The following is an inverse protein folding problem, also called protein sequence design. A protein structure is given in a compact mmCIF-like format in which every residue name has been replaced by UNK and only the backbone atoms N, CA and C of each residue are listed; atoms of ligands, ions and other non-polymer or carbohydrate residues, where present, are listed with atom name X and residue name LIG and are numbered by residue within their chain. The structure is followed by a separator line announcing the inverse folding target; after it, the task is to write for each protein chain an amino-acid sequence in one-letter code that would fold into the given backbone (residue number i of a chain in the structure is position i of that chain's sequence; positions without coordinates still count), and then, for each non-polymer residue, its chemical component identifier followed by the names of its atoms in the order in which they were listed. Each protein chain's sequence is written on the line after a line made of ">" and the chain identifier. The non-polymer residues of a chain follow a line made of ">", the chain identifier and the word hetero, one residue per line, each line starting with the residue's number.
data_IF_248695491050
#
_entry.id   IF_248695491050
#
_cell.length_a   1.000
_cell.length_b   1.000
_cell.length_c   1.000
_cell.angle_alpha   90.00
_cell.angle_beta   90.00
_cell.angle_gamma   90.00
#
_symmetry.space_group_name_H-M   'P 1'
#
loop_
_entity.id
_entity.type
_entity.pdbx_description
1 polymer ?
#
# COMPACT_ATOMS: atom_id res chain seq x y z
N UNK A 1 -78.06 5.64 33.81
CA UNK A 1 -77.84 5.47 32.38
C UNK A 1 -77.39 6.53 31.72
N UNK A 2 -78.04 7.87 31.54
CA UNK A 2 -77.39 8.07 30.26
C UNK A 2 -75.78 9.49 31.20
N UNK A 3 -76.56 9.30 32.68
CA UNK A 3 -74.24 10.19 32.80
C UNK A 3 -73.41 9.28 32.66
N UNK A 4 -73.62 7.45 32.87
CA UNK A 4 -72.63 6.57 32.75
C UNK A 4 -72.42 7.00 31.12
N UNK A 5 -73.25 6.48 30.36
CA UNK A 5 -72.71 6.85 28.95
C UNK A 5 -72.38 7.75 28.58
N UNK A 6 -72.26 8.68 29.08
CA UNK A 6 -71.71 10.13 28.63
C UNK A 6 -70.01 9.96 29.09
N UNK A 7 -70.18 9.20 30.79
CA UNK A 7 -68.34 8.78 30.78
C UNK A 7 -67.94 8.20 30.13
N UNK A 8 -68.37 7.23 29.67
CA UNK A 8 -68.12 6.37 28.26
C UNK A 8 -67.50 6.69 27.39
N UNK A 9 -68.44 7.33 26.78
CA UNK A 9 -67.91 8.56 25.13
C UNK A 9 -66.69 9.11 25.79
N UNK A 10 -66.36 10.01 26.86
CA UNK A 10 -65.57 10.77 26.68
C UNK A 10 -64.02 9.96 27.20
N UNK A 11 -64.35 8.85 28.19
CA UNK A 11 -63.05 8.20 28.04
C UNK A 11 -62.29 7.50 26.69
N UNK A 12 -63.73 6.86 26.16
CA UNK A 12 -63.44 6.39 24.49
C UNK A 12 -62.36 7.37 23.31
N UNK A 13 -63.09 8.83 23.71
CA UNK A 13 -62.15 9.65 22.73
C UNK A 13 -61.18 9.94 23.20
N UNK A 14 -60.30 10.43 24.44
CA UNK A 14 -59.58 10.27 25.38
C UNK A 14 -58.57 9.33 24.79
N UNK A 15 -58.61 7.90 24.50
CA UNK A 15 -58.11 6.94 24.71
C UNK A 15 -57.80 6.81 23.03
N UNK A 16 -58.61 7.36 22.32
CA UNK A 16 -58.21 7.57 20.71
C UNK A 16 -57.59 8.37 20.28
N UNK A 17 -57.77 9.87 20.94
CA UNK A 17 -56.77 10.73 20.94
C UNK A 17 -55.03 10.47 21.30
N UNK A 18 -54.90 10.15 22.35
CA UNK A 18 -53.94 9.07 22.56
C UNK A 18 -53.45 8.59 21.93
N UNK A 19 -53.85 7.73 21.62
CA UNK A 19 -53.91 6.33 20.93
C UNK A 19 -53.20 7.02 19.48
N UNK A 20 -53.88 8.06 18.86
CA UNK A 20 -53.76 8.65 17.49
C UNK A 20 -52.20 9.67 17.85
N UNK A 21 -52.18 10.39 18.89
CA UNK A 21 -50.60 10.78 19.20
C UNK A 21 -49.59 9.97 19.41
N UNK A 22 -49.70 9.20 20.03
CA UNK A 22 -48.62 8.19 19.74
C UNK A 22 -48.15 7.24 18.62
N UNK A 23 -49.38 6.89 17.79
CA UNK A 23 -48.91 5.98 16.66
C UNK A 23 -48.48 7.77 15.86
N UNK A 24 -48.84 8.68 15.94
CA UNK A 24 -48.04 9.96 14.84
C UNK A 24 -46.72 10.09 15.59
N UNK A 25 -46.07 10.23 16.69
CA UNK A 25 -44.88 9.90 17.95
C UNK A 25 -43.68 8.79 17.08
N UNK A 26 -44.66 8.10 17.18
CA UNK A 26 -43.61 6.31 16.47
C UNK A 26 -43.35 6.96 15.06
N UNK A 27 -44.36 7.07 13.71
CA UNK A 27 -44.05 7.44 12.78
C UNK A 27 -42.98 8.61 12.72
N UNK A 28 -42.84 9.44 13.00
CA UNK A 28 -41.90 10.79 13.31
C UNK A 28 -40.43 10.14 13.80
N UNK A 29 -40.78 8.84 14.81
CA UNK A 29 -39.40 8.80 15.59
C UNK A 29 -38.45 8.14 14.30
N UNK A 30 -39.45 7.03 13.79
CA UNK A 30 -39.22 6.20 13.16
C UNK A 30 -38.60 6.92 11.61
N UNK A 31 -38.71 7.95 11.12
CA UNK A 31 -38.68 8.74 10.00
C UNK A 31 -37.45 9.37 10.69
N UNK A 32 -37.16 10.16 11.79
CA UNK A 32 -35.36 10.38 12.22
C UNK A 32 -34.66 9.32 12.57
N UNK A 33 -35.19 8.27 12.93
CA UNK A 33 -34.27 7.26 13.23
C UNK A 33 -32.87 6.79 11.64
N UNK A 34 -34.36 6.46 10.90
CA UNK A 34 -34.04 6.32 9.39
C UNK A 34 -32.90 7.26 8.82
N UNK A 35 -33.01 8.37 9.20
CA UNK A 35 -32.30 9.62 8.22
C UNK A 35 -30.78 9.47 9.32
N UNK A 36 -31.44 9.64 10.91
CA UNK A 36 -29.86 9.96 11.68
C UNK A 36 -28.76 8.57 11.66
N UNK A 37 -29.24 7.20 11.41
CA UNK A 37 -28.86 6.08 11.47
C UNK A 37 -28.84 5.76 10.49
N UNK A 38 -30.41 5.10 10.01
CA UNK A 38 -30.45 3.81 9.36
C UNK A 38 -29.53 4.42 7.77
N UNK A 39 -29.86 5.11 7.06
CA UNK A 39 -29.23 5.56 5.98
C UNK A 39 -27.61 5.53 5.88
N UNK A 40 -27.03 6.90 6.64
CA UNK A 40 -25.67 6.60 6.92
C UNK A 40 -25.09 5.09 7.50
N UNK A 41 -25.53 4.62 7.65
CA UNK A 41 -24.84 2.86 7.73
C UNK A 41 -24.98 2.44 6.99
N UNK A 42 -26.28 2.02 5.46
CA UNK A 42 -26.23 1.93 4.34
C UNK A 42 -25.45 2.38 3.33
N UNK A 43 -24.81 3.84 3.82
CA UNK A 43 -24.12 3.93 2.59
C UNK A 43 -22.70 3.78 3.16
N UNK A 44 -22.23 3.97 4.36
CA UNK A 44 -21.36 2.97 5.11
C UNK A 44 -20.72 1.23 4.00
N UNK A 45 -21.85 1.18 4.24
CA UNK A 45 -21.71 -0.67 3.89
C UNK A 45 -21.76 -0.56 2.55
N UNK A 46 -22.12 -0.18 2.10
CA UNK A 46 -22.44 0.20 0.67
C UNK A 46 -20.32 0.79 -0.25
N UNK A 47 -20.29 1.46 0.89
CA UNK A 47 -18.64 2.04 0.26
C UNK A 47 -17.57 0.96 0.91
N UNK A 48 -17.60 0.16 1.61
CA UNK A 48 -17.06 -0.75 2.33
C UNK A 48 -16.69 -1.89 1.12
N UNK A 49 -17.88 -2.27 0.51
CA UNK A 49 -18.43 -3.18 -0.32
C UNK A 49 -17.78 -2.91 -1.31
N UNK A 50 -17.77 -1.52 -1.97
CA UNK A 50 -16.58 -1.39 -2.89
C UNK A 50 -15.27 -1.23 -2.33
N UNK A 51 -14.94 -0.94 -1.98
CA UNK A 51 -13.57 -1.25 -0.96
C UNK A 51 -13.21 -2.61 -0.60
N UNK A 52 -13.93 -3.24 -0.76
CA UNK A 52 -13.70 -4.83 -0.76
C UNK A 52 -13.30 -5.30 -2.31
N UNK A 53 -14.25 -4.52 -3.65
CA UNK A 53 -14.14 -4.88 -4.93
C UNK A 53 -12.69 -4.05 -5.59
N UNK A 54 -12.02 -3.26 -4.72
CA UNK A 54 -10.95 -2.29 -4.70
C UNK A 54 -11.09 -0.93 -5.72
N UNK A 55 -12.30 -0.77 -5.50
CA UNK A 55 -12.82 0.95 -5.98
C UNK A 55 -12.58 1.73 -4.28
N UNK A 56 -11.06 2.40 -4.24
CA UNK A 56 -11.02 3.01 -3.48
C UNK A 56 -10.65 4.50 -3.48
N UNK A 57 -11.12 4.64 -4.53
CA UNK A 57 -11.22 6.39 -4.75
C UNK A 57 -12.26 7.00 -4.69
N UNK A 58 -13.60 6.32 -3.90
CA UNK A 58 -14.79 7.04 -3.58
C UNK A 58 -15.07 7.33 -2.05
N UNK A 59 -15.04 8.09 -1.47
CA UNK A 59 -15.49 8.76 0.47
C UNK A 59 -16.89 8.99 0.56
N UNK A 60 -16.86 8.85 1.96
CA UNK A 60 -18.27 9.09 2.48
C UNK A 60 -18.10 10.77 2.88
N UNK A 61 -19.16 11.39 2.69
CA UNK A 61 -19.83 13.08 2.71
C UNK A 61 -20.37 12.75 4.34
N UNK A 62 -19.33 12.70 5.59
CA UNK A 62 -19.68 12.70 6.58
C UNK A 62 -20.34 14.26 6.99
N UNK A 63 -21.18 14.14 7.46
CA UNK A 63 -22.23 15.34 7.65
C UNK A 63 -22.47 15.24 9.43
N UNK A 64 -22.69 13.96 10.08
CA UNK A 64 -22.56 13.54 11.56
C UNK A 64 -21.47 13.92 12.36
N UNK A 65 -21.70 14.47 13.81
CA UNK A 65 -20.46 14.76 14.70
C UNK A 65 -20.95 14.22 15.77
N UNK A 66 -21.34 12.70 15.54
CA UNK A 66 -21.57 11.96 16.79
C UNK A 66 -20.50 10.73 16.46
N UNK A 67 -20.86 9.57 16.92
CA UNK A 67 -20.07 8.32 16.96
C UNK A 67 -20.37 7.45 15.52
N UNK A 68 -21.81 7.95 14.78
CA UNK A 68 -21.36 7.53 13.58
C UNK A 68 -20.70 7.91 12.47
N UNK A 69 -20.69 9.54 12.67
CA UNK A 69 -19.80 10.27 12.19
C UNK A 69 -18.28 10.15 12.19
N UNK A 70 -17.87 9.53 13.53
CA UNK A 70 -16.86 9.10 13.56
C UNK A 70 -16.45 8.34 13.09
N UNK A 71 -17.21 6.93 13.27
CA UNK A 71 -17.16 5.85 12.37
C UNK A 71 -17.12 6.06 10.68
N UNK A 72 -17.66 7.19 9.96
CA UNK A 72 -17.30 7.30 8.58
C UNK A 72 -16.19 7.61 9.08
N UNK A 73 -15.28 9.01 9.20
CA UNK A 73 -13.99 9.44 9.53
C UNK A 73 -13.10 8.02 9.23
N UNK A 74 -13.25 7.53 10.09
CA UNK A 74 -12.48 5.97 10.42
C UNK A 74 -12.67 5.16 9.43
N UNK A 75 -13.27 5.11 8.68
CA UNK A 75 -13.57 4.23 7.16
C UNK A 75 -12.68 5.14 5.74
N UNK A 76 -13.10 6.67 6.15
CA UNK A 76 -12.35 7.17 5.08
C UNK A 76 -10.47 7.00 5.30
N UNK A 77 -10.46 6.95 6.55
CA UNK A 77 -9.02 7.01 6.69
C UNK A 77 -8.33 5.51 6.30
N UNK A 78 -9.13 4.60 6.32
CA UNK A 78 -8.70 3.18 6.06
C UNK A 78 -8.98 3.12 4.08
N UNK A 79 -9.89 3.83 3.54
CA UNK A 79 -9.78 3.89 2.21
C UNK A 79 -8.50 4.75 1.71
N UNK A 80 -7.86 5.74 2.77
CA UNK A 80 -6.90 5.97 1.98
C UNK A 80 -5.27 5.92 2.33
N UNK A 81 -5.20 4.63 3.14
CA UNK A 81 -4.23 3.84 3.75
C UNK A 81 -4.16 2.93 2.83
N UNK A 82 -5.19 2.48 2.27
CA UNK A 82 -5.29 1.32 1.34
C UNK A 82 -4.98 1.66 0.01
N UNK A 83 -5.40 2.82 -0.17
CA UNK A 83 -5.43 3.71 -1.91
C UNK A 83 -3.58 3.87 -1.69
N UNK A 84 -3.01 4.34 -0.74
CA UNK A 84 -1.37 4.52 -0.67
C UNK A 84 -0.84 3.20 -0.63
N UNK A 85 -1.17 2.58 0.48
CA UNK A 85 -0.46 1.17 0.42
C UNK A 85 -0.48 0.11 -1.09
N UNK A 86 -1.53 0.35 -2.09
CA UNK A 86 -1.88 -0.17 -3.50
C UNK A 86 -0.84 0.91 -4.22
N UNK A 87 -0.78 2.24 -4.33
CA UNK A 87 -0.18 3.01 -5.18
C UNK A 87 1.52 3.15 -4.93
N UNK A 88 1.55 2.97 -3.66
CA UNK A 88 2.97 2.47 -3.39
C UNK A 88 3.57 0.97 -3.58
N UNK A 89 2.92 0.10 -3.64
CA UNK A 89 2.97 -1.04 -3.95
C UNK A 89 2.78 -1.19 -5.72
N UNK A 90 2.23 -0.57 -6.35
CA UNK A 90 2.01 -0.38 -8.09
C UNK A 90 3.67 0.60 -8.29
N UNK A 91 4.24 1.35 -7.78
CA UNK A 91 5.43 2.65 -7.97
C UNK A 91 5.85 1.19 -7.64
N UNK A 92 6.55 0.42 -6.69
CA UNK A 92 7.62 -0.39 -6.69
C UNK A 92 7.50 -1.88 -7.64
N UNK A 93 6.64 -2.13 -7.97
CA UNK A 93 6.45 -2.82 -9.28
C UNK A 93 6.72 -2.24 -10.56
N UNK A 94 6.80 -1.22 -11.04
CA UNK A 94 7.00 -0.54 -11.89
C UNK A 94 8.64 -0.22 -11.72
N UNK A 95 9.26 0.47 -10.69
CA UNK A 95 10.63 0.32 -10.48
C UNK A 95 11.72 -0.67 -10.60
N UNK A 96 10.74 -1.88 -10.11
CA UNK A 96 11.71 -2.79 -10.58
C UNK A 96 11.49 -3.42 -11.63
N UNK A 97 10.51 -3.05 -13.22
CA UNK A 97 9.81 -3.44 -13.89
C UNK A 97 11.33 -2.48 -14.52
N UNK A 98 11.74 -1.65 -14.60
CA UNK A 98 12.44 -0.70 -15.34
C UNK A 98 13.64 -1.26 -14.96
N UNK A 99 14.39 -1.21 -14.00
CA UNK A 99 15.65 -1.37 -13.27
C UNK A 99 15.61 -2.94 -13.70
N UNK A 100 15.07 -3.80 -14.14
CA UNK A 100 15.11 -4.95 -14.77
C UNK A 100 14.79 -5.18 -16.03
N UNK A 101 15.09 -4.46 -16.44
CA UNK A 101 14.80 -3.88 -18.24
C UNK A 101 15.97 -3.48 -18.63
N UNK A 102 16.62 -2.96 -18.13
CA UNK A 102 18.23 -2.52 -18.43
C UNK A 102 18.92 -2.93 -18.66
N UNK A 103 19.20 -4.32 -17.05
CA UNK A 103 20.47 -4.82 -17.44
C UNK A 103 20.24 -5.93 -18.59
N UNK A 104 19.00 -6.22 -18.79
CA UNK A 104 18.17 -7.52 -19.41
C UNK A 104 18.48 -6.98 -21.49
N UNK A 105 18.52 -5.45 -21.15
CA UNK A 105 18.62 -5.19 -22.71
C UNK A 105 20.28 -4.92 -23.14
N UNK A 106 20.86 -4.99 -22.38
CA UNK A 106 22.37 -4.55 -22.53
C UNK A 106 22.37 -6.52 -22.91
N UNK A 107 22.16 -7.09 -22.31
CA UNK A 107 22.74 -9.15 -21.81
C UNK A 107 22.31 -9.26 -23.71
N UNK A 108 20.51 -8.83 -23.86
CA UNK A 108 20.66 -9.03 -24.89
C UNK A 108 21.03 -8.72 -26.43
N UNK A 109 21.26 -6.97 -25.89
CA UNK A 109 21.67 -6.65 -26.98
C UNK A 109 23.66 -6.64 -27.38
N UNK A 110 24.07 -6.96 -26.23
CA UNK A 110 25.67 -7.64 -26.85
C UNK A 110 25.73 -8.83 -26.83
N UNK A 111 24.68 -9.93 -25.98
CA UNK A 111 24.63 -11.55 -26.94
C UNK A 111 24.31 -11.09 -28.26
N UNK A 112 23.19 -10.40 -28.73
CA UNK A 112 22.87 -10.52 -30.01
C UNK A 112 24.20 -10.04 -30.83
N UNK A 113 25.05 -9.11 -31.02
CA UNK A 113 26.27 -8.76 -31.82
C UNK A 113 27.37 -9.62 -31.48
N UNK A 114 27.16 -10.25 -30.83
CA UNK A 114 28.37 -11.61 -30.24
C UNK A 114 27.79 -13.01 -31.29
N UNK A 115 26.76 -12.94 -31.09
CA UNK A 115 25.52 -14.13 -32.11
C UNK A 115 25.64 -13.69 -33.69
N UNK A 116 25.53 -12.67 -33.85
CA UNK A 116 25.02 -12.01 -35.33
C UNK A 116 27.06 -12.08 -36.01
N UNK A 117 28.17 -12.51 -35.18
CA UNK A 117 29.06 -11.99 -36.05
C UNK A 117 29.51 -10.68 -36.08
N UNK A 118 28.70 -9.65 -35.58
CA UNK A 118 28.91 -7.83 -35.74
C UNK A 118 29.92 -7.54 -34.75
N UNK A 119 31.19 -8.27 -34.55
CA UNK A 119 32.23 -7.98 -33.67
C UNK A 119 33.41 -7.61 -34.77
N UNK A 120 33.75 -6.89 -34.60
CA UNK A 120 35.53 -6.40 -35.26
C UNK A 120 36.56 -6.51 -35.11
N UNK A 121 37.03 -7.23 -33.69
CA UNK A 121 37.83 -7.60 -32.67
C UNK A 121 37.70 -8.23 -32.09
N UNK A 122 38.63 -9.11 -31.38
CA UNK A 122 38.69 -9.73 -29.99
C UNK A 122 38.77 -8.54 -29.09
N UNK A 123 39.43 -7.80 -28.99
CA UNK A 123 39.37 -6.94 -28.03
C UNK A 123 37.70 -6.34 -27.77
N UNK A 124 37.05 -6.41 -28.62
CA UNK A 124 35.29 -5.64 -28.39
C UNK A 124 34.71 -6.91 -28.10
N UNK A 125 35.46 -8.06 -28.51
CA UNK A 125 34.73 -9.66 -28.05
C UNK A 125 34.59 -9.12 -26.18
N UNK A 126 35.99 -9.39 -26.13
CA UNK A 126 36.14 -9.32 -24.53
C UNK A 126 35.62 -8.41 -24.11
N UNK A 127 35.42 -7.12 -24.24
CA UNK A 127 34.59 -5.73 -23.73
C UNK A 127 32.90 -6.48 -24.18
N UNK A 128 32.54 -6.86 -24.74
CA UNK A 128 30.67 -7.33 -24.53
C UNK A 128 30.65 -8.15 -23.99
N UNK A 129 31.12 -9.73 -24.08
CA UNK A 129 31.25 -10.67 -22.92
C UNK A 129 31.53 -10.15 -21.22
N UNK A 130 32.52 -9.14 -20.88
CA UNK A 130 32.54 -8.55 -19.60
C UNK A 130 31.34 -7.66 -19.23
N UNK A 131 30.69 -6.77 -20.19
CA UNK A 131 29.64 -6.23 -19.64
C UNK A 131 28.32 -7.29 -19.72
N UNK A 132 28.54 -8.15 -20.49
CA UNK A 132 27.17 -9.41 -20.21
C UNK A 132 27.50 -9.78 -18.72
N UNK A 133 28.77 -10.15 -18.04
CA UNK A 133 29.24 -10.76 -17.21
C UNK A 133 28.53 -9.42 -16.14
N UNK A 134 29.15 -8.52 -16.21
CA UNK A 134 28.77 -7.16 -15.22
C UNK A 134 27.63 -7.36 -14.84
N UNK A 135 26.71 -7.05 -15.93
CA UNK A 135 24.87 -7.24 -15.83
C UNK A 135 24.56 -8.34 -15.14
N UNK A 136 25.04 -9.21 -15.40
CA UNK A 136 24.49 -10.80 -14.97
C UNK A 136 24.61 -10.62 -13.55
N UNK A 137 25.97 -10.01 -12.90
CA UNK A 137 26.08 -9.60 -11.48
C UNK A 137 24.86 -8.43 -10.63
N UNK A 138 25.15 -7.53 -11.66
CA UNK A 138 24.01 -6.69 -11.18
C UNK A 138 22.62 -6.93 -11.05
N UNK A 139 21.88 -7.90 -11.92
CA UNK A 139 20.82 -8.59 -11.94
C UNK A 139 20.39 -9.60 -11.05
N UNK A 140 21.71 -10.07 -10.75
CA UNK A 140 21.80 -11.25 -9.56
C UNK A 140 21.27 -10.03 -7.91
N UNK A 141 22.48 -9.22 -7.56
CA UNK A 141 22.59 -8.03 -6.62
C UNK A 141 20.66 -7.86 -6.98
N UNK A 142 20.19 -7.25 -7.82
CA UNK A 142 18.89 -6.57 -7.25
C UNK A 142 17.82 -7.82 -7.19
N UNK A 143 17.91 -9.21 -7.89
CA UNK A 143 16.85 -10.04 -7.34
C UNK A 143 17.17 -10.44 -5.95
N UNK A 144 18.40 -10.47 -5.67
CA UNK A 144 19.03 -10.66 -3.83
C UNK A 144 18.13 -9.75 -2.79
N UNK A 145 18.94 -8.17 -4.04
CA UNK A 145 17.88 -6.96 -2.73
C UNK A 145 16.41 -7.52 -2.61
N UNK A 146 15.73 -7.57 -3.68
CA UNK A 146 13.89 -7.96 -3.60
C UNK A 146 13.63 -8.92 -2.70
N UNK A 147 14.22 -10.16 -2.83
CA UNK A 147 14.32 -11.25 -2.07
C UNK A 147 14.32 -10.97 -0.81
N UNK A 148 14.89 -10.32 -0.05
CA UNK A 148 15.54 -9.85 1.44
C UNK A 148 14.32 -8.55 1.46
N UNK A 149 14.14 -7.71 0.73
CA UNK A 149 12.96 -6.95 0.92
C UNK A 149 11.83 -7.83 1.13
N UNK A 150 11.59 -8.87 0.49
CA UNK A 150 10.07 -9.36 0.73
C UNK A 150 10.24 -10.05 1.92
N UNK A 151 11.32 -10.46 2.82
CA UNK A 151 11.05 -11.32 3.83
C UNK A 151 11.12 -10.12 4.94
N UNK A 152 11.66 -8.85 4.64
CA UNK A 152 11.34 -7.55 5.96
C UNK A 152 10.01 -7.47 5.49
N UNK A 153 8.77 -7.67 4.70
CA UNK A 153 7.72 -7.18 4.84
C UNK A 153 6.93 -8.23 5.05
N UNK A 154 7.03 -9.92 5.40
CA UNK A 154 6.34 -10.34 5.32
C UNK A 154 7.00 -10.59 7.45
N UNK A 155 7.64 -9.77 7.98
CA UNK A 155 7.85 -9.41 9.45
C UNK A 155 9.15 -10.94 9.88
N UNK A 156 9.82 -11.66 8.80
CA UNK A 156 10.53 -12.62 8.85
C UNK A 156 11.91 -12.68 9.33
N UNK A 157 12.35 -11.30 9.10
CA UNK A 157 13.62 -10.90 10.20
C UNK A 157 13.77 -11.16 11.28
N UNK A 158 14.12 -12.27 11.87
CA UNK A 158 14.71 -12.50 13.52
C UNK A 158 16.36 -11.71 13.31
N UNK A 159 15.50 -10.35 13.98
CA UNK A 159 17.11 -9.66 14.10
C UNK A 159 17.91 -10.54 15.25
N UNK A 160 18.87 -10.90 15.24
CA UNK A 160 19.43 -11.39 15.98
C UNK A 160 20.34 -10.39 17.07
N UNK A 161 20.63 -9.92 18.25
CA UNK A 161 21.08 -8.74 18.93
C UNK A 161 22.14 -9.37 19.78
N UNK A 162 23.79 -9.30 19.44
CA UNK A 162 24.48 -9.46 20.05
C UNK A 162 25.41 -8.58 20.55
N UNK A 163 26.15 -8.34 21.76
CA UNK A 163 27.36 -7.69 22.11
C UNK A 163 28.27 -7.24 20.65
N UNK A 164 28.89 -6.28 19.84
CA UNK A 164 29.23 -5.82 19.22
C UNK A 164 30.49 -4.98 19.46
N UNK A 165 31.76 -5.47 19.44
CA UNK A 165 32.78 -4.19 19.28
C UNK A 165 32.68 -3.64 18.26
N UNK A 166 32.65 -2.53 18.00
CA UNK A 166 32.61 -1.34 16.87
C UNK A 166 33.55 -1.19 16.29
N UNK A 167 34.30 -1.12 17.46
CA UNK A 167 35.83 -1.20 17.02
C UNK A 167 36.72 -2.10 15.45
N UNK A 168 36.44 -3.01 15.91
CA UNK A 168 36.79 -4.08 15.29
C UNK A 168 36.16 -4.11 13.97
N UNK A 169 34.76 -3.89 13.45
CA UNK A 169 33.89 -3.61 12.93
C UNK A 169 34.72 -2.55 11.72
N UNK A 170 34.50 -1.46 12.43
CA UNK A 170 35.43 -0.03 12.33
C UNK A 170 36.89 -0.41 11.24
N UNK A 171 37.74 -1.09 11.61
CA UNK A 171 38.83 -1.28 11.03
C UNK A 171 38.74 -2.37 10.33
N UNK A 172 37.67 -2.90 9.87
CA UNK A 172 37.13 -4.14 8.65
C UNK A 172 36.83 -3.61 8.05
N UNK A 173 35.89 -2.15 8.11
CA UNK A 173 35.46 -1.58 7.32
C UNK A 173 36.76 -0.50 6.15
N UNK A 174 37.46 0.50 7.09
CA UNK A 174 38.80 1.38 6.61
C UNK A 174 39.42 0.22 6.22
N UNK A 175 39.56 -0.84 6.25
CA UNK A 175 40.68 -1.62 4.93
C UNK A 175 40.03 -2.13 4.22
N UNK A 176 38.93 -2.45 4.06
CA UNK A 176 38.07 -2.80 2.42
C UNK A 176 37.99 -0.97 1.73
N UNK A 177 37.55 -0.30 2.26
CA UNK A 177 37.97 1.02 1.98
C UNK A 177 39.09 1.46 1.32
N UNK A 178 40.15 1.33 2.23
CA UNK A 178 41.58 1.31 1.53
C UNK A 178 42.07 1.24 0.43
N UNK A 179 41.58 -0.45 0.37
CA UNK A 179 41.91 -1.47 -0.72
C UNK A 179 41.33 -0.98 -1.88
N UNK A 180 39.76 -0.50 -2.25
CA UNK A 180 39.17 0.16 -3.16
C UNK A 180 39.79 1.12 -3.47
N UNK A 181 39.88 2.07 -2.57
CA UNK A 181 40.66 3.46 -2.95
C UNK A 181 42.05 3.34 -3.91
N UNK A 182 42.61 2.69 -3.27
CA UNK A 182 44.10 2.34 -3.84
C UNK A 182 44.09 1.84 -5.04
N UNK A 183 42.99 1.06 -5.48
CA UNK A 183 42.57 0.39 -6.79
C UNK A 183 41.94 1.88 -7.91
N UNK A 184 41.50 2.88 -7.66
CA UNK A 184 41.07 4.04 -8.44
C UNK A 184 41.62 5.06 -8.28
N UNK A 185 43.33 4.91 -7.32
CA UNK A 185 44.30 5.91 -7.10
C UNK A 185 45.95 5.46 -8.31
N UNK A 186 45.50 4.66 -8.27
CA UNK A 186 46.74 3.86 -8.99
C UNK A 186 46.67 4.30 -10.78
N UNK A 187 47.56 5.15 -10.37
CA UNK A 187 47.97 5.82 -11.90
C UNK A 187 48.21 5.25 -13.15
N UNK A 188 48.15 3.73 -13.05
CA UNK A 188 48.77 2.60 -13.94
C UNK A 188 47.06 2.07 -14.29
N UNK A 189 45.97 2.02 -13.48
CA UNK A 189 44.83 1.87 -13.92
C UNK A 189 44.36 2.50 -14.51
N UNK A 190 44.31 3.83 -15.13
CA UNK A 190 43.83 5.19 -15.40
C UNK A 190 44.14 4.60 -17.25
N UNK A 191 45.50 4.16 -17.29
CA UNK A 191 45.81 4.08 -18.89
C UNK A 191 45.68 2.97 -19.28
N UNK A 192 44.47 2.33 -19.12
CA UNK A 192 44.08 0.74 -18.93
C UNK A 192 42.35 1.02 -19.55
N UNK A 193 41.81 1.86 -19.42
CA UNK A 193 40.34 2.04 -19.97
C UNK A 193 40.35 3.04 -21.03
#
# INVERSE_FOLDING_TARGET
>A
MKKIDASVSHLRSLLFLSGIGAFLLALGMIWIMSKLLSHPLLQMQKMTEKMAKGNWDSRLTVTSHDEVGALGHSINDLAASLQRYRDTRQAFFSNISHELRTPVTYLQGYAKVLTDGLVASEKERKQYLSIIYQESVRLDRLISDLFDLSKMEEGQIKVKTEPLDLKEIMETVLQKVKLKAEKKTDPIARAAE
#
